data_IF_458708948292
#
_entry.id   IF_458708948292
#
_cell.length_a   1.000
_cell.length_b   1.000
_cell.length_c   1.000
_cell.angle_alpha   90.00
_cell.angle_beta   90.00
_cell.angle_gamma   90.00
#
_symmetry.space_group_name_H-M   'P 1'
#
loop_
_entity.id
_entity.type
_entity.pdbx_description
1 polymer ?
#
# COMPACT_ATOMS: atom_id res chain seq x y z
N UNK A 1 -17.31 6.55 -1.46
CA UNK A 1 -17.04 6.07 0.26
C UNK A 1 -17.06 4.28 0.47
N UNK A 2 -18.74 4.60 0.35
CA UNK A 2 -19.43 3.44 0.90
C UNK A 2 -18.42 1.84 0.85
N UNK A 3 -18.28 1.78 -0.65
CA UNK A 3 -17.31 0.81 -1.16
C UNK A 3 -15.99 0.41 -0.60
N UNK A 4 -15.22 2.33 -0.59
CA UNK A 4 -14.70 2.30 0.43
C UNK A 4 -13.95 1.74 1.50
N UNK A 5 -15.78 1.66 2.22
CA UNK A 5 -15.50 1.26 3.70
C UNK A 5 -15.26 -0.03 3.88
N UNK A 6 -15.77 -0.39 3.31
CA UNK A 6 -16.35 -2.37 3.05
C UNK A 6 -14.88 -3.05 2.61
N UNK A 7 -14.21 -2.17 1.46
CA UNK A 7 -12.65 -3.12 1.04
C UNK A 7 -11.55 -2.19 1.80
N UNK A 8 -11.31 -1.15 2.93
CA UNK A 8 -10.78 -1.01 3.07
C UNK A 8 -10.55 -0.79 4.44
N UNK A 9 -11.50 0.26 5.09
CA UNK A 9 -11.65 0.31 6.65
C UNK A 9 -11.80 -1.32 7.59
N UNK A 10 -13.15 -1.40 6.88
CA UNK A 10 -12.77 -2.88 7.05
C UNK A 10 -12.19 -3.86 7.50
N UNK A 11 -11.17 -4.37 6.53
CA UNK A 11 -10.33 -5.41 6.38
C UNK A 11 -8.60 -4.95 7.47
N UNK A 12 -9.26 -3.59 7.04
CA UNK A 12 -8.02 -2.71 8.38
C UNK A 12 -8.03 -3.47 9.43
N UNK A 13 -9.62 -2.75 9.96
CA UNK A 13 -9.92 -3.39 11.50
C UNK A 13 -9.66 -4.62 11.73
N UNK A 14 -9.93 -5.39 10.77
CA UNK A 14 -10.22 -7.08 10.87
C UNK A 14 -8.78 -7.79 11.21
N UNK A 15 -7.92 -7.51 10.49
CA UNK A 15 -6.28 -7.50 10.11
C UNK A 15 -5.34 -6.80 11.02
N UNK A 16 -5.76 -5.63 11.57
CA UNK A 16 -4.97 -5.18 12.85
C UNK A 16 -5.19 -5.70 14.04
N UNK A 17 -6.91 -6.14 14.15
CA UNK A 17 -6.78 -7.16 15.24
C UNK A 17 -6.46 -8.74 15.91
N UNK A 18 -6.33 -9.12 14.61
CA UNK A 18 -5.71 -9.94 14.27
C UNK A 18 -4.56 -10.13 14.50
N UNK A 19 -3.99 -9.34 13.66
CA UNK A 19 -2.37 -9.84 13.67
C UNK A 19 -1.75 -9.30 14.98
N UNK A 20 -2.09 -7.87 15.22
CA UNK A 20 -1.61 -7.81 16.82
C UNK A 20 -2.46 -9.14 17.97
N UNK A 21 -3.36 -9.44 17.93
CA UNK A 21 -3.65 -10.67 19.02
C UNK A 21 -3.03 -11.87 18.61
N UNK A 22 -2.41 -12.17 17.45
CA UNK A 22 -1.35 -12.73 17.09
C UNK A 22 0.26 -12.56 18.18
N UNK A 23 0.74 -11.16 17.95
CA UNK A 23 1.72 -10.98 18.07
C UNK A 23 1.27 -10.50 19.55
N UNK A 24 0.30 -10.44 20.01
CA UNK A 24 0.22 -9.88 21.55
C UNK A 24 0.47 -12.15 22.71
N UNK A 25 -0.34 -13.07 21.89
CA UNK A 25 -0.15 -14.39 22.33
C UNK A 25 1.05 -14.93 22.09
N UNK A 26 2.31 -14.26 20.98
CA UNK A 26 2.98 -15.05 20.79
C UNK A 26 4.54 -14.28 21.53
N UNK A 27 4.34 -12.81 22.45
CA UNK A 27 5.00 -12.18 22.90
C UNK A 27 6.46 -12.55 22.99
N UNK A 28 6.09 -14.24 23.88
CA UNK A 28 7.51 -14.43 24.22
C UNK A 28 7.99 -15.17 23.19
N UNK A 29 7.56 -15.14 22.00
CA UNK A 29 8.82 -16.09 20.55
C UNK A 29 8.80 -14.57 19.63
N UNK A 30 8.68 -13.23 19.98
CA UNK A 30 9.33 -12.06 19.31
C UNK A 30 9.56 -11.16 19.52
N UNK A 31 10.62 -10.08 19.21
CA UNK A 31 11.18 -9.09 20.09
C UNK A 31 10.17 -7.95 20.03
N UNK A 32 9.05 -8.09 20.04
CA UNK A 32 8.30 -7.08 20.27
C UNK A 32 7.36 -6.96 21.35
N UNK A 33 7.32 -6.25 22.28
CA UNK A 33 5.80 -6.09 23.56
C UNK A 33 4.87 -5.49 23.28
N UNK A 34 3.90 -6.03 22.23
CA UNK A 34 2.59 -5.39 22.11
C UNK A 34 2.08 -5.74 23.44
N UNK A 35 1.29 -5.32 23.53
CA UNK A 35 0.03 -5.00 25.04
C UNK A 35 -1.25 -4.64 24.64
N UNK A 36 -2.18 -5.40 25.54
CA UNK A 36 -3.76 -4.94 24.51
C UNK A 36 -3.81 -3.81 24.48
N UNK A 37 -3.43 -2.94 25.48
CA UNK A 37 -3.96 -1.48 25.12
C UNK A 37 -3.25 -0.86 23.79
N UNK A 38 -2.13 -1.59 23.23
CA UNK A 38 -1.89 -1.09 21.54
C UNK A 38 -2.50 -1.35 20.74
N UNK A 39 -3.65 -2.36 21.19
CA UNK A 39 -4.50 -2.41 19.70
C UNK A 39 -6.07 -1.76 19.77
N UNK A 40 -5.76 -1.02 21.10
CA UNK A 40 -6.93 0.15 20.76
C UNK A 40 -6.42 1.35 20.36
N UNK A 41 -4.92 1.72 20.15
CA UNK A 41 -4.37 2.85 18.85
C UNK A 41 -4.62 2.45 18.12
N UNK A 42 -4.89 1.43 17.16
CA UNK A 42 -5.41 1.42 15.90
C UNK A 42 -5.96 2.04 15.40
N UNK A 43 -7.24 2.80 15.74
CA UNK A 43 -7.71 3.80 15.61
C UNK A 43 -7.64 5.12 15.09
N UNK A 44 -6.49 5.14 15.73
CA UNK A 44 -5.64 6.85 15.05
C UNK A 44 -4.20 6.61 14.99
N UNK A 45 -3.41 5.69 15.36
CA UNK A 45 -2.21 5.07 14.85
C UNK A 45 -1.94 3.99 14.47
N UNK A 46 -2.17 3.52 13.09
CA UNK A 46 -1.73 1.92 12.82
C UNK A 46 -0.62 1.62 12.57
N UNK A 47 -0.88 0.33 12.83
CA UNK A 47 0.51 -0.48 12.94
C UNK A 47 1.28 -1.01 11.78
N UNK A 48 2.22 -1.50 11.66
CA UNK A 48 3.28 -2.20 10.74
C UNK A 48 2.44 -1.32 9.55
N UNK A 49 2.45 -2.52 8.65
CA UNK A 49 2.38 -2.58 7.24
C UNK A 49 1.00 -1.21 6.82
N UNK A 50 -0.03 -1.33 8.22
CA UNK A 50 -1.46 -1.19 8.21
C UNK A 50 -1.94 0.34 8.04
N UNK A 51 -0.45 1.15 8.17
CA UNK A 51 -0.66 2.38 7.64
C UNK A 51 -0.95 2.28 6.39
N UNK A 52 -0.68 1.92 5.27
CA UNK A 52 -0.82 2.44 4.23
C UNK A 52 -2.36 2.49 3.56
N UNK A 53 -3.59 1.00 4.51
CA UNK A 53 -4.78 0.87 3.98
C UNK A 53 -5.19 2.36 4.66
N UNK A 54 -4.90 2.78 6.00
CA UNK A 54 -5.31 3.71 6.74
C UNK A 54 -4.98 5.24 6.15
N UNK A 55 -4.05 5.46 5.32
CA UNK A 55 -3.92 6.89 5.18
C UNK A 55 -4.77 6.78 3.47
N UNK A 56 -4.66 5.73 2.44
CA UNK A 56 -5.44 5.17 1.79
C UNK A 56 -7.14 6.22 2.01
N UNK A 57 -7.27 5.15 2.54
CA UNK A 57 -8.84 5.73 2.96
C UNK A 57 -8.86 7.19 3.53
N UNK A 58 -8.40 7.85 4.43
CA UNK A 58 -8.01 9.34 4.49
C UNK A 58 -7.73 9.88 3.01
N UNK A 59 -7.02 9.48 2.19
CA UNK A 59 -6.90 10.16 1.10
C UNK A 59 -8.19 9.98 0.30
N UNK A 60 -8.87 9.06 0.42
CA UNK A 60 -10.26 9.01 -0.88
C UNK A 60 -11.32 9.64 0.09
N UNK A 61 -11.33 10.15 1.18
CA UNK A 61 -12.60 11.00 1.97
C UNK A 61 -11.76 12.66 1.32
N UNK A 62 -10.37 12.93 1.16
CA UNK A 62 -10.08 13.95 0.87
C UNK A 62 -10.68 14.27 -0.28
N UNK A 63 -10.02 12.92 -1.66
CA UNK A 63 -10.57 13.22 -2.80
C UNK A 63 -12.20 13.76 -2.86
N UNK A 64 -13.05 13.08 -1.56
CA UNK A 64 -14.48 13.00 -1.83
C UNK A 64 -15.26 14.26 -1.82
N UNK A 65 -14.27 15.49 -0.45
CA UNK A 65 -14.52 16.38 -0.33
C UNK A 65 -14.46 16.99 -1.64
N UNK A 66 -12.80 17.25 -2.24
CA UNK A 66 -12.69 18.19 -3.21
C UNK A 66 -13.58 17.59 -4.14
N UNK A 67 -14.01 16.71 -4.37
CA UNK A 67 -14.80 16.70 -5.84
C UNK A 67 -16.43 16.87 -5.30
N UNK A 68 -16.79 17.07 -4.39
CA UNK A 68 -17.94 17.42 -4.27
C UNK A 68 -18.08 19.39 -3.89
N UNK A 69 -16.74 19.83 -3.63
CA UNK A 69 -16.89 21.36 -3.81
C UNK A 69 -16.49 21.46 -5.35
N UNK A 70 -15.94 21.27 -5.98
CA UNK A 70 -15.25 21.68 -7.16
C UNK A 70 -16.09 20.99 -8.62
N UNK A 71 -16.97 22.04 -9.40
CA UNK A 71 -18.13 21.33 -10.26
C UNK A 71 -17.54 20.76 -11.41
N UNK A 72 -15.99 21.14 -11.57
CA UNK A 72 -15.30 20.57 -13.23
C UNK A 72 -13.90 20.19 -12.25
N UNK A 73 -13.82 18.80 -12.93
CA UNK A 73 -12.37 18.00 -12.48
C UNK A 73 -11.22 19.11 -12.98
N UNK A 74 -10.52 20.13 -11.78
CA UNK A 74 -9.56 20.41 -11.91
C UNK A 74 -8.25 19.53 -11.32
N UNK A 75 -7.82 18.31 -12.22
CA UNK A 75 -6.86 17.98 -11.52
C UNK A 75 -5.23 17.99 -11.92
N UNK A 76 -5.26 19.21 -12.69
CA UNK A 76 -3.94 20.20 -12.65
C UNK A 76 -3.78 20.83 -11.55
N UNK A 77 -4.99 21.69 -10.84
CA UNK A 77 -4.79 22.67 -9.57
C UNK A 77 -4.56 21.32 -8.37
N UNK A 78 -5.71 20.36 -8.70
CA UNK A 78 -5.13 19.49 -7.48
C UNK A 78 -3.63 18.67 -7.43
N UNK A 79 -3.18 18.48 -8.39
CA UNK A 79 -1.68 18.01 -8.40
C UNK A 79 -0.99 19.36 -7.71
N UNK A 80 -1.04 20.68 -8.15
CA UNK A 80 -0.13 22.10 -7.98
C UNK A 80 -0.15 21.83 -5.97
N UNK A 81 -1.90 21.61 -5.66
CA UNK A 81 -1.57 21.83 -4.12
C UNK A 81 -1.46 20.38 -3.38
N UNK A 82 -1.50 19.57 -4.24
CA UNK A 82 -0.44 18.25 -3.75
C UNK A 82 0.91 18.20 -3.82
N UNK A 83 1.89 18.80 -4.81
CA UNK A 83 2.89 18.90 -4.03
C UNK A 83 2.98 20.35 -3.17
N UNK A 84 2.72 21.37 -3.40
CA UNK A 84 2.72 22.17 -2.12
C UNK A 84 2.53 21.47 -1.48
N UNK A 85 1.56 20.79 -0.72
CA UNK A 85 1.41 20.13 0.37
C UNK A 85 2.84 19.30 0.75
N UNK A 86 3.76 18.22 -0.56
CA UNK A 86 4.24 17.65 0.29
C UNK A 86 5.29 18.69 0.73
N UNK A 87 5.64 19.61 -0.41
CA UNK A 87 6.64 19.87 -0.19
C UNK A 87 6.65 21.02 1.40
N UNK A 88 5.79 22.03 1.55
CA UNK A 88 5.83 22.56 2.72
C UNK A 88 5.14 21.68 4.11
N UNK A 89 5.07 20.74 4.23
CA UNK A 89 4.62 19.53 5.01
C UNK A 89 4.88 20.08 6.66
N UNK A 90 6.39 20.80 6.41
CA UNK A 90 6.93 21.16 8.20
C UNK A 90 6.46 22.24 8.48
N UNK A 91 5.79 22.87 7.62
CA UNK A 91 4.64 24.01 8.00
C UNK A 91 3.68 23.51 8.87
N UNK A 92 2.49 22.27 8.78
CA UNK A 92 1.59 21.98 9.30
C UNK A 92 1.77 21.44 10.74
N UNK A 93 0.50 21.40 11.23
CA UNK A 93 0.51 21.44 12.72
C UNK A 93 0.78 19.96 12.69
N UNK A 94 1.41 19.44 14.09
CA UNK A 94 2.11 17.86 14.35
C UNK A 94 0.80 17.47 14.13
N UNK A 95 0.62 16.47 13.33
CA UNK A 95 -0.41 15.35 13.44
C UNK A 95 -0.22 14.44 12.56
N UNK A 96 0.16 12.94 12.82
CA UNK A 96 0.47 11.80 12.24
C UNK A 96 0.00 11.18 11.07
N UNK A 97 -1.52 11.72 11.00
CA UNK A 97 -2.32 11.51 9.53
C UNK A 97 -2.04 12.90 8.98
N UNK A 98 -1.94 13.87 9.15
CA UNK A 98 -2.07 15.17 8.24
C UNK A 98 -0.72 14.83 7.47
N UNK A 99 0.71 14.78 8.48
CA UNK A 99 2.06 14.12 7.60
C UNK A 99 1.75 12.85 6.67
N UNK A 100 0.98 11.86 7.17
CA UNK A 100 0.93 10.83 6.51
C UNK A 100 0.32 11.33 4.85
N UNK A 101 -0.77 12.05 5.40
CA UNK A 101 -1.81 13.11 3.89
C UNK A 101 -0.96 13.65 3.04
N UNK A 102 -0.48 14.45 3.41
CA UNK A 102 1.08 15.07 2.91
C UNK A 102 1.77 14.38 1.88
N UNK A 103 2.29 13.89 2.51
CA UNK A 103 3.77 12.81 2.12
C UNK A 103 2.63 11.96 0.73
N UNK A 104 1.42 11.08 0.70
CA UNK A 104 1.05 10.49 0.09
C UNK A 104 0.06 11.28 -0.97
N UNK A 105 -0.79 11.93 -0.49
CA UNK A 105 -1.72 12.11 -1.60
C UNK A 105 -1.16 12.99 -3.02
N UNK A 106 0.35 13.37 -3.21
CA UNK A 106 0.79 13.85 -4.17
C UNK A 106 1.16 12.56 -5.24
N UNK A 107 1.18 11.43 -4.29
CA UNK A 107 1.19 10.36 -5.59
C UNK A 107 -0.14 9.55 -5.83
N UNK A 108 -1.12 9.92 -5.19
CA UNK A 108 -2.49 9.23 -5.30
C UNK A 108 -3.01 10.10 -6.89
N UNK A 109 -2.53 11.51 -6.75
CA UNK A 109 -3.23 12.24 -7.46
C UNK A 109 -2.20 12.28 -8.54
N UNK A 110 -0.85 12.00 -8.60
CA UNK A 110 -0.06 11.68 -9.84
C UNK A 110 -0.54 10.84 -10.92
N UNK A 111 -0.98 9.49 -9.52
CA UNK A 111 -1.95 8.56 -10.27
C UNK A 111 -3.17 8.76 -10.90
N UNK A 112 -4.26 9.42 -10.58
CA UNK A 112 -5.03 10.21 -11.57
C UNK A 112 -5.15 10.92 -12.57
N UNK A 113 -3.72 11.91 -12.79
CA UNK A 113 -2.64 12.34 -13.64
C UNK A 113 -2.56 11.64 -15.30
N UNK A 114 -1.77 10.25 -14.68
CA UNK A 114 -1.20 9.71 -15.23
C UNK A 114 -2.65 8.63 -16.09
N UNK A 115 -3.75 8.49 -15.17
CA UNK A 115 -4.44 7.22 -15.97
C UNK A 115 -5.56 8.30 -16.86
N UNK A 116 -5.69 9.92 -16.92
CA UNK A 116 -6.32 10.93 -17.74
C UNK A 116 -5.23 10.95 -18.99
N UNK A 117 -4.16 11.13 -18.69
CA UNK A 117 -3.24 11.04 -19.95
C UNK A 117 -3.66 9.52 -20.35
N UNK A 118 -2.96 8.54 -20.01
CA UNK A 118 -3.35 7.46 -20.47
C UNK A 118 -4.62 6.96 -21.76
N UNK A 119 -5.53 6.83 -20.85
CA UNK A 119 -7.10 7.31 -21.16
C UNK A 119 -7.50 8.25 -22.47
N UNK A 120 -6.42 9.02 -22.77
CA UNK A 120 -6.63 10.42 -23.90
C UNK A 120 -5.46 9.83 -25.41
N UNK A 121 -4.23 9.17 -24.90
CA UNK A 121 -3.52 9.49 -25.85
C UNK A 121 -2.97 7.55 -25.49
N UNK A 122 -3.46 6.65 -25.90
CA UNK A 122 -2.42 5.44 -26.18
C UNK A 122 -1.33 5.32 -26.63
N UNK A 123 -0.65 5.96 -27.30
CA UNK A 123 0.55 6.12 -27.50
C UNK A 123 1.69 7.35 -26.69
N UNK A 124 0.79 7.56 -25.62
CA UNK A 124 1.78 8.57 -24.65
C UNK A 124 2.77 7.76 -24.35
N UNK A 125 2.51 6.65 -23.98
CA UNK A 125 3.69 5.76 -23.60
C UNK A 125 4.23 4.71 -24.62
N UNK A 126 5.40 5.03 -25.47
CA UNK A 126 5.93 3.92 -26.04
C UNK A 126 6.78 3.31 -25.67
N UNK A 127 5.89 1.79 -25.44
CA UNK A 127 6.50 1.14 -23.92
C UNK A 127 8.18 0.54 -23.96
N UNK A 128 8.68 0.67 -24.98
CA UNK A 128 10.10 0.47 -24.88
C UNK A 128 11.03 1.72 -25.37
N UNK A 129 10.86 2.46 -26.04
CA UNK A 129 11.80 3.84 -25.61
C UNK A 129 11.54 4.49 -23.93
N UNK A 130 10.42 4.43 -23.63
CA UNK A 130 9.86 4.75 -22.86
C UNK A 130 10.50 3.99 -21.59
N UNK A 131 10.50 2.26 -21.42
CA UNK A 131 11.00 1.75 -20.47
C UNK A 131 12.93 2.08 -20.69
N UNK A 132 13.84 2.03 -21.45
CA UNK A 132 14.61 2.19 -21.52
C UNK A 132 15.29 3.50 -21.07
N UNK A 133 14.60 4.68 -21.53
CA UNK A 133 15.02 5.80 -21.11
C UNK A 133 14.47 6.45 -19.54
N UNK A 134 13.49 5.69 -18.62
CA UNK A 134 13.06 5.99 -17.76
C UNK A 134 14.23 5.10 -16.61
N UNK A 135 14.50 4.07 -17.01
CA UNK A 135 15.09 3.20 -16.30
C UNK A 135 16.53 3.79 -16.05
N UNK A 136 17.29 4.24 -17.57
CA UNK A 136 18.84 5.08 -17.23
C UNK A 136 18.51 6.28 -16.68
N UNK A 137 17.49 6.89 -16.30
CA UNK A 137 17.46 8.18 -15.47
C UNK A 137 17.26 7.79 -14.55
N UNK A 138 16.61 6.39 -13.62
CA UNK A 138 16.56 6.20 -12.41
C UNK A 138 17.51 5.79 -11.97
N UNK A 139 18.48 5.25 -12.47
CA UNK A 139 19.81 4.60 -12.24
C UNK A 139 20.99 6.01 -11.74
N UNK A 140 20.62 7.00 -12.83
CA UNK A 140 21.18 7.90 -13.25
C UNK A 140 21.25 9.14 -11.36
N UNK A 141 19.78 9.55 -11.33
CA UNK A 141 18.84 9.91 -10.27
C UNK A 141 19.42 9.36 -8.87
N UNK A 142 18.96 7.65 -8.91
CA UNK A 142 19.77 6.92 -7.64
C UNK A 142 21.47 7.03 -7.61
N UNK A 143 21.81 6.98 -8.13
CA UNK A 143 22.99 7.24 -8.18
C UNK A 143 23.64 8.55 -7.39
N UNK A 144 22.98 9.51 -8.26
CA UNK A 144 23.07 10.96 -7.74
C UNK A 144 22.46 11.36 -6.30
N UNK A 145 21.34 10.54 -5.60
CA UNK A 145 20.71 11.01 -4.80
C UNK A 145 21.72 10.07 -3.34
N UNK A 146 21.94 9.47 -3.52
CA UNK A 146 22.70 8.56 -2.80
C UNK A 146 23.82 8.69 -2.14
N UNK A 147 24.87 8.90 -3.58
CA UNK A 147 26.27 8.91 -3.44
C UNK A 147 26.70 10.29 -4.01
N UNK A 148 26.17 11.62 -4.41
CA UNK A 148 26.26 12.96 -4.52
C UNK A 148 25.79 13.71 -3.35
N UNK A 149 24.44 13.36 -3.53
CA UNK A 149 23.98 14.31 -2.52
C UNK A 149 23.78 13.76 -0.88
N UNK A 150 24.41 12.52 -0.65
CA UNK A 150 24.20 11.68 0.65
C UNK A 150 22.92 11.33 1.25
N UNK A 151 21.86 11.57 0.39
CA UNK A 151 20.57 11.60 1.03
C UNK A 151 20.15 10.07 1.09
N UNK A 152 19.13 10.28 2.18
CA UNK A 152 18.47 8.81 2.40
C UNK A 152 17.01 8.39 1.98
N UNK A 153 16.61 7.44 2.50
CA UNK A 153 15.00 7.25 2.20
C UNK A 153 14.25 7.72 2.38
N UNK A 154 14.14 8.19 3.57
CA UNK A 154 13.15 9.41 4.74
C UNK A 154 13.66 10.68 4.72
N UNK A 155 14.32 11.09 3.49
CA UNK A 155 15.12 12.64 3.04
C UNK A 155 14.15 13.22 2.31
N UNK A 156 12.57 13.70 2.49
CA UNK A 156 11.59 13.80 1.67
C UNK A 156 11.75 15.12 1.10
N UNK A 157 11.66 15.48 -0.12
CA UNK A 157 11.74 17.02 -1.13
C UNK A 157 11.69 16.83 -2.54
N UNK A 158 12.12 17.92 -3.27
CA UNK A 158 11.93 17.50 -4.75
C UNK A 158 12.68 16.67 -5.50
N UNK A 159 13.72 16.43 -4.58
CA UNK A 159 14.70 14.85 -5.39
C UNK A 159 13.89 13.80 -5.11
N UNK A 160 13.48 13.41 -3.82
CA UNK A 160 12.81 12.16 -3.92
C UNK A 160 11.04 11.96 -4.28
N UNK A 161 10.55 13.26 -4.62
CA UNK A 161 9.31 13.26 -5.58
C UNK A 161 9.48 13.07 -7.04
N UNK A 162 11.12 13.28 -7.44
CA UNK A 162 11.31 13.36 -8.97
C UNK A 162 11.87 11.93 -9.26
N UNK A 163 12.44 11.35 -8.46
CA UNK A 163 12.92 10.13 -8.30
C UNK A 163 11.64 9.18 -8.20
N UNK A 164 10.72 9.16 -7.28
CA UNK A 164 9.46 8.51 -6.75
C UNK A 164 8.61 8.66 -8.43
N UNK A 165 8.45 9.85 -9.05
CA UNK A 165 7.46 10.19 -10.24
C UNK A 165 8.36 9.40 -11.20
N UNK A 166 9.54 8.84 -11.92
CA UNK A 166 10.56 8.48 -12.51
C UNK A 166 10.40 6.93 -12.43
N UNK A 167 10.20 6.30 -10.94
CA UNK A 167 10.49 4.95 -10.39
C UNK A 167 8.49 4.26 -10.84
N UNK A 168 7.51 5.39 -10.34
CA UNK A 168 6.42 5.08 -11.06
C UNK A 168 5.97 4.84 -12.54
N UNK A 169 6.77 5.80 -13.08
CA UNK A 169 6.64 5.78 -14.71
C UNK A 169 7.59 4.34 -15.14
N UNK A 170 8.37 4.27 -14.97
CA UNK A 170 9.36 2.97 -15.04
C UNK A 170 8.17 1.70 -14.96
N UNK A 171 7.79 1.62 -13.51
CA UNK A 171 6.79 0.65 -13.39
C UNK A 171 5.59 0.23 -13.95
N UNK A 172 5.30 1.45 -14.49
CA UNK A 172 4.11 1.49 -16.09
C UNK A 172 4.84 0.96 -16.56
N UNK A 173 5.54 1.33 -17.60
CA UNK A 173 6.15 0.99 -18.83
C UNK A 173 6.36 -0.31 -19.00
N UNK A 174 7.07 -1.12 -17.74
CA UNK A 174 7.73 -2.22 -17.23
C UNK A 174 6.39 -3.49 -17.07
N UNK A 175 5.52 -2.60 -16.54
CA UNK A 175 4.07 -3.69 -16.65
C UNK A 175 3.45 -3.70 -17.84
N UNK A 176 3.24 -2.84 -18.39
CA UNK A 176 2.71 -2.59 -20.29
C UNK A 176 3.67 -3.20 -20.75
N UNK A 177 4.78 -3.50 -20.67
CA UNK A 177 5.51 -4.64 -21.35
C UNK A 177 5.32 -5.79 -21.16
N UNK A 178 5.59 -6.38 -19.86
CA UNK A 178 5.24 -7.56 -19.89
C UNK A 178 3.81 -8.13 -19.78
N UNK A 179 3.01 -6.75 -19.69
CA UNK A 179 1.70 -7.54 -20.00
C UNK A 179 1.38 -8.44 -21.83
N UNK A 180 2.12 -7.99 -22.39
CA UNK A 180 2.24 -8.72 -23.74
C UNK A 180 2.87 -10.09 -23.76
N UNK A 181 3.80 -10.51 -23.11
CA UNK A 181 4.40 -11.54 -22.71
C UNK A 181 3.56 -12.89 -21.51
N UNK A 182 1.95 -12.87 -21.08
CA UNK A 182 1.27 -13.71 -20.44
C UNK A 182 1.97 -14.02 -19.39
N UNK A 183 2.86 -13.16 -18.36
CA UNK A 183 3.74 -13.61 -17.37
C UNK A 183 2.47 -14.19 -16.04
N UNK A 184 2.07 -15.50 -16.62
CA UNK A 184 0.42 -16.12 -15.49
C UNK A 184 0.79 -16.06 -13.78
N UNK A 185 2.52 -16.23 -13.57
CA UNK A 185 2.16 -16.10 -11.99
C UNK A 185 2.76 -14.26 -11.83
N UNK A 186 2.72 -13.78 -12.09
CA UNK A 186 2.49 -12.41 -11.88
C UNK A 186 1.43 -11.90 -11.99
N UNK A 187 -0.08 -12.18 -13.19
CA UNK A 187 -1.11 -11.94 -12.91
C UNK A 187 -1.55 -12.72 -11.89
N UNK A 188 -1.66 -14.24 -11.22
CA UNK A 188 -1.96 -14.31 -9.95
C UNK A 188 -1.56 -13.69 -8.59
N UNK A 189 -0.12 -13.36 -8.54
CA UNK A 189 0.14 -11.85 -7.34
C UNK A 189 -0.49 -10.89 -7.73
N UNK A 190 -0.65 -10.45 -8.87
CA UNK A 190 -1.79 -8.90 -9.02
C UNK A 190 -2.98 -9.23 -8.47
N UNK A 191 -3.65 -10.36 -8.73
CA UNK A 191 -4.95 -10.71 -8.20
C UNK A 191 -5.27 -10.85 -6.50
N UNK A 192 -4.30 -11.48 -5.98
CA UNK A 192 -3.88 -11.55 -4.63
C UNK A 192 -3.28 -10.83 -3.98
N UNK A 193 -3.19 -9.50 -4.53
CA UNK A 193 -2.26 -8.50 -4.20
C UNK A 193 -2.84 -7.70 -2.42
N UNK A 194 -4.28 -7.19 -2.45
CA UNK A 194 -4.79 -7.54 -1.38
C UNK A 194 -4.16 -8.25 -0.17
N UNK A 195 -4.57 -9.72 -0.67
CA UNK A 195 -4.81 -10.65 0.43
C UNK A 195 -3.25 -10.60 0.76
N UNK A 196 -1.80 -10.65 -0.06
CA UNK A 196 -0.65 -10.77 0.28
C UNK A 196 0.01 -9.50 1.15
N UNK A 197 -0.67 -8.33 0.90
CA UNK A 197 -0.56 -7.18 1.58
C UNK A 197 -1.01 -7.30 3.36
N UNK A 198 -2.15 -8.24 3.43
CA UNK A 198 -3.19 -8.29 4.48
C UNK A 198 -1.93 -9.32 5.43
N UNK A 199 -1.32 -10.27 4.71
CA UNK A 199 -0.97 -11.67 5.47
C UNK A 199 0.41 -11.17 5.28
N UNK A 200 1.15 -10.97 4.15
CA UNK A 200 2.44 -11.39 4.35
C UNK A 200 3.79 -11.21 5.77
N UNK A 201 3.41 -10.45 6.63
CA UNK A 201 3.70 -9.95 7.35
C UNK A 201 3.85 -11.26 8.72
N UNK A 202 2.58 -11.83 8.94
CA UNK A 202 2.35 -13.21 9.62
C UNK A 202 3.01 -14.48 8.92
N UNK A 203 2.76 -14.64 7.27
CA UNK A 203 3.07 -16.11 7.12
C UNK A 203 4.77 -15.37 6.87
N UNK A 204 5.08 -14.51 6.35
CA UNK A 204 7.10 -14.41 6.21
C UNK A 204 7.16 -14.79 7.41
N UNK A 205 7.39 -14.00 9.01
CA UNK A 205 7.32 -13.61 10.04
C UNK A 205 7.45 -15.54 10.81
N UNK A 206 6.26 -15.46 10.42
CA UNK A 206 6.00 -17.28 11.25
C UNK A 206 7.06 -18.89 10.23
N UNK A 207 7.30 -18.21 8.89
CA UNK A 207 7.96 -19.03 8.40
C UNK A 207 9.48 -18.44 8.89
N UNK A 208 9.84 -17.47 9.23
CA UNK A 208 11.31 -17.52 9.61
C UNK A 208 11.45 -17.84 11.11
N UNK A 209 10.31 -17.60 12.04
CA UNK A 209 10.35 -17.94 13.37
C UNK A 209 10.28 -19.81 13.58
N UNK A 210 9.90 -20.18 12.52
CA UNK A 210 9.75 -21.78 12.27
C UNK A 210 11.44 -22.25 11.63
N UNK A 211 12.17 -21.58 10.98
CA UNK A 211 13.06 -22.00 10.35
C UNK A 211 14.41 -21.74 11.29
N UNK A 212 14.23 -20.87 12.62
CA UNK A 212 15.16 -20.21 13.50
C UNK A 212 14.88 -21.28 14.94
N UNK A 213 13.49 -21.38 15.19
CA UNK A 213 13.15 -22.36 16.30
C UNK A 213 12.73 -23.77 16.34
N UNK A 214 12.86 -24.48 15.23
CA UNK A 214 12.76 -25.74 14.67
C UNK A 214 13.31 -26.62 14.41
N UNK A 215 13.96 -25.40 12.89
CA UNK A 215 15.05 -26.01 11.91
C UNK A 215 16.45 -25.51 12.19
N UNK A 216 16.54 -24.91 13.81
CA UNK A 216 17.94 -24.32 13.71
C UNK A 216 18.92 -23.93 12.74
N UNK A 217 17.98 -23.12 11.78
CA UNK A 217 18.67 -22.19 10.21
C UNK A 217 18.90 -20.94 10.90
N UNK A 218 20.75 -20.61 10.87
CA UNK A 218 21.01 -18.85 10.94
C UNK A 218 21.12 -18.66 10.02
N UNK A 219 21.22 -19.17 8.98
CA UNK A 219 21.58 -18.64 7.43
C UNK A 219 20.62 -17.20 7.01
N UNK A 220 21.33 -15.88 7.39
CA UNK A 220 20.50 -14.74 6.99
C UNK A 220 19.92 -15.01 5.80
N UNK A 221 20.37 -15.58 4.82
CA UNK A 221 20.29 -15.59 3.38
C UNK A 221 19.47 -16.42 3.15
N UNK A 222 19.16 -17.71 3.59
CA UNK A 222 17.89 -18.62 4.07
C UNK A 222 16.62 -17.95 4.50
N UNK A 223 17.13 -17.39 5.48
CA UNK A 223 15.77 -16.32 6.51
C UNK A 223 15.00 -15.15 5.22
N UNK A 224 15.75 -14.67 4.38
CA UNK A 224 15.30 -14.22 3.07
C UNK A 224 14.71 -14.26 2.19
N UNK A 225 14.78 -15.68 1.43
CA UNK A 225 14.60 -16.21 0.80
C UNK A 225 13.39 -17.15 1.47
N UNK A 226 13.33 -17.69 2.04
CA UNK A 226 12.34 -18.46 2.59
C UNK A 226 10.93 -17.54 3.35
N UNK A 227 11.39 -16.51 3.89
CA UNK A 227 10.68 -15.76 4.35
C UNK A 227 10.10 -14.39 3.41
N UNK A 228 10.61 -14.19 2.41
CA UNK A 228 9.68 -13.27 0.96
C UNK A 228 9.01 -14.52 0.45
N UNK A 229 9.58 -15.57 0.10
CA UNK A 229 8.64 -16.73 -0.97
C UNK A 229 7.43 -16.97 0.24
N UNK A 230 7.34 -17.25 1.42
CA UNK A 230 6.34 -17.90 2.56
C UNK A 230 5.34 -16.24 2.60
N UNK A 231 5.85 -14.86 2.65
CA UNK A 231 5.37 -13.87 2.61
C UNK A 231 4.09 -13.74 1.30
N UNK A 232 4.62 -14.31 0.48
CA UNK A 232 4.04 -13.87 -1.03
C UNK A 232 3.20 -15.24 -1.48
N UNK A 233 3.92 -16.76 -1.39
CA UNK A 233 2.51 -18.13 -1.81
C UNK A 233 2.36 -18.27 -0.83
N UNK A 234 2.34 -18.37 0.54
CA UNK A 234 1.26 -18.94 1.71
C UNK A 234 0.26 -18.13 1.70
N UNK A 235 -0.18 -16.49 1.70
CA UNK A 235 -1.54 -15.76 1.40
C UNK A 235 -1.96 -16.47 0.47
N UNK A 236 -1.67 -16.20 -0.97
CA UNK A 236 -2.25 -16.98 -1.97
C UNK A 236 -2.82 -18.47 -1.28
N UNK A 237 -2.13 -19.54 -1.25
CA UNK A 237 -2.68 -20.55 -0.56
C UNK A 237 -3.66 -20.40 0.17
N UNK A 238 -3.00 -19.61 1.69
CA UNK A 238 -4.24 -20.12 2.59
C UNK A 238 -5.76 -19.01 2.24
N UNK A 239 -5.49 -18.00 1.13
CA UNK A 239 -6.86 -17.43 0.36
C UNK A 239 -7.52 -18.14 -0.39
N UNK A 240 -7.30 -19.03 -0.95
CA UNK A 240 -7.74 -20.44 -1.57
C UNK A 240 -8.80 -21.55 -0.65
N UNK A 241 -7.72 -21.83 0.25
CA UNK A 241 -8.29 -22.40 1.01
C UNK A 241 -9.62 -21.80 2.22
N UNK A 242 -9.27 -20.55 2.30
CA UNK A 242 -10.54 -19.62 2.52
C UNK A 242 -11.46 -19.60 1.55
N UNK A 243 -11.65 -19.52 0.54
CA UNK A 243 -12.30 -19.64 0.11
C UNK A 243 -13.50 -20.84 -0.48
N UNK A 244 -12.57 -22.15 -0.31
CA UNK A 244 -13.15 -23.57 -0.22
C UNK A 244 -13.62 -23.43 1.10
N UNK A 245 -13.18 -23.18 2.11
CA UNK A 245 -14.14 -23.21 3.12
C UNK A 245 -15.65 -22.26 3.73
N UNK A 246 -15.71 -21.39 2.40
CA UNK A 246 -16.34 -20.40 2.27
C UNK A 246 -16.62 -19.20 3.59
N UNK A 247 -15.59 -18.75 3.99
CA UNK A 247 -15.17 -17.76 5.07
C UNK A 247 -15.28 -16.36 3.70
N UNK A 248 -16.90 -16.19 3.67
CA UNK A 248 -17.00 -15.20 2.72
C UNK A 248 -16.13 -13.37 3.18
N UNK A 249 -15.93 -13.29 4.36
CA UNK A 249 -16.11 -12.03 5.31
C UNK A 249 -14.48 -11.67 5.90
N UNK A 250 -13.44 -12.73 5.23
CA UNK A 250 -12.14 -11.97 6.17
C UNK A 250 -11.49 -11.28 5.17
N UNK A 251 -11.95 -10.49 4.26
CA UNK A 251 -11.02 -9.78 3.32
C UNK A 251 -12.39 -8.49 2.78
N UNK A 252 -13.38 -8.69 2.75
CA UNK A 252 -14.20 -7.53 2.79
C UNK A 252 -15.45 -7.74 3.26
N UNK A 253 -16.46 -7.09 3.35
CA UNK A 253 -17.71 -7.14 4.19
C UNK A 253 -18.41 -6.05 3.39
N UNK A 254 -20.13 -6.25 3.06
CA UNK A 254 -21.33 -5.54 3.02
C UNK A 254 -21.60 -4.41 4.22
N UNK A 255 -20.45 -3.81 4.96
CA UNK A 255 -21.07 -3.07 6.34
C UNK A 255 -21.92 -2.27 5.97
N UNK A 256 -21.70 -1.15 5.19
CA UNK A 256 -22.37 -0.60 5.03
C UNK A 256 -24.06 -0.98 4.82
N UNK A 257 -23.80 -1.92 3.74
CA UNK A 257 -25.31 -2.69 3.65
C UNK A 257 -26.16 -2.89 4.57
N UNK A 258 -25.59 -3.66 5.69
CA UNK A 258 -25.92 -3.89 7.55
C UNK A 258 -25.72 -2.46 7.88
N UNK A 259 -25.47 -1.53 8.17
CA UNK A 259 -25.89 -0.59 8.77
C UNK A 259 -26.95 0.49 8.24
N UNK A 260 -27.47 0.76 6.97
CA UNK A 260 -28.46 1.22 6.04
C UNK A 260 -29.22 0.82 5.53
N UNK A 261 -29.19 -0.79 5.73
CA UNK A 261 -30.78 -1.40 5.71
C UNK A 261 -31.36 -1.74 6.74
N UNK A 262 -30.79 -1.61 7.73
CA UNK A 262 -31.75 -1.48 9.45
C UNK A 262 -32.50 -0.41 9.30
N UNK A 263 -31.90 1.13 8.85
CA UNK A 263 -32.53 2.32 9.00
C UNK A 263 -33.81 2.19 8.00
N UNK A 264 -33.82 1.90 6.97
CA UNK A 264 -34.83 1.17 6.14
C UNK A 264 -36.30 0.23 6.32
N UNK A 265 -35.32 -0.49 7.67
CA UNK A 265 -36.77 -1.29 8.03
C UNK A 265 -37.68 -1.13 9.22
N UNK A 266 -36.91 0.62 9.50
CA UNK A 266 -37.56 1.10 11.18
C UNK A 266 -38.49 2.62 10.82
N UNK A 267 -38.81 2.38 9.32
CA UNK A 267 -39.36 3.75 8.78
C UNK A 267 -40.74 2.99 8.07
#
# INVERSE_FOLDING_TARGET
LKAKIDTLIYPYLLWSLLQGSIEVGLSNYTNGSTSFSDLIQILWAPRAQFWFIYVLFAIFCVMAVYFSMVKRRQVGLLFVLSVLLYLFRGSLPESYLLNLIAINLVYFVLGIVFAENMSRNEEWLRPQTSLLASLLIFIVLQWLFHFNLGYRHYDKGVMTLTIATIAIALVICLSITLSKVKVGWLQVIGLYSMQIYLMHILTGSGARIMMSKIFHVDSTLIHLVVGTSAGVVLPIVLTKVIERVNIQYLFSAPVCDFIFRSKKKAL
#
